data_IF_912731791968
#
_entry.id   IF_912731791968
#
_cell.length_a   1.000
_cell.length_b   1.000
_cell.length_c   1.000
_cell.angle_alpha   90.00
_cell.angle_beta   90.00
_cell.angle_gamma   90.00
#
_symmetry.space_group_name_H-M   'P 1'
#
loop_
_entity.id
_entity.type
_entity.pdbx_description
1 polymer ?
#
# COMPACT_ATOMS: atom_id res chain seq x y z
N UNK A 1 -7.03 20.16 -27.99
CA UNK A 1 -7.58 19.02 -28.25
C UNK A 1 -8.23 18.92 -26.57
N UNK A 2 -9.83 19.07 -26.15
CA UNK A 2 -10.24 18.51 -24.98
C UNK A 2 -9.53 17.40 -24.90
N UNK A 3 -9.47 17.48 -23.43
CA UNK A 3 -8.32 16.18 -22.84
C UNK A 3 -9.35 15.13 -22.26
N UNK A 4 -9.89 13.85 -23.25
CA UNK A 4 -10.84 13.24 -22.53
C UNK A 4 -10.25 12.44 -21.00
N UNK A 5 -11.02 12.49 -20.12
CA UNK A 5 -10.51 12.80 -18.87
C UNK A 5 -10.74 11.03 -18.66
N UNK A 6 -11.55 10.13 -19.51
CA UNK A 6 -11.30 8.73 -19.09
C UNK A 6 -9.83 8.44 -19.90
N UNK A 7 -9.24 8.74 -21.13
CA UNK A 7 -8.24 7.90 -21.74
C UNK A 7 -6.92 8.85 -20.44
N UNK A 8 -7.17 9.94 -20.28
CA UNK A 8 -6.22 10.38 -19.05
C UNK A 8 -6.15 10.02 -17.34
N UNK A 9 -7.31 9.21 -17.50
CA UNK A 9 -7.28 8.84 -16.10
C UNK A 9 -6.73 7.39 -16.32
N UNK A 10 -6.49 6.57 -17.71
CA UNK A 10 -6.47 5.67 -17.87
C UNK A 10 -4.97 5.35 -17.86
N UNK A 11 -3.92 6.25 -18.61
CA UNK A 11 -2.99 6.77 -18.39
C UNK A 11 -2.24 7.32 -17.18
N UNK A 12 -2.42 8.13 -16.43
CA UNK A 12 -2.62 8.06 -15.17
C UNK A 12 -2.48 6.27 -14.15
N UNK A 13 -3.81 6.06 -14.54
CA UNK A 13 -3.68 4.58 -13.56
C UNK A 13 -2.38 3.51 -14.15
N UNK A 14 -2.02 3.77 -15.41
CA UNK A 14 -0.77 2.77 -15.75
C UNK A 14 0.13 3.34 -15.60
N UNK A 15 0.31 4.45 -15.26
CA UNK A 15 1.77 5.17 -14.61
C UNK A 15 1.88 5.21 -13.55
N UNK A 16 1.05 5.00 -12.48
CA UNK A 16 0.70 4.33 -10.98
C UNK A 16 1.77 2.90 -10.76
N UNK A 17 2.13 2.36 -11.61
CA UNK A 17 2.76 0.67 -11.32
C UNK A 17 4.33 0.93 -11.60
N UNK A 18 4.81 0.39 -10.78
CA UNK A 18 6.10 0.46 -11.05
C UNK A 18 6.79 -0.41 -12.16
N UNK A 19 8.48 0.53 -12.32
CA UNK A 19 8.90 0.22 -13.80
C UNK A 19 9.14 -1.33 -13.74
N UNK A 20 8.89 -2.66 -14.55
CA UNK A 20 9.53 -3.36 -14.72
C UNK A 20 11.02 -3.65 -14.05
N UNK A 21 11.74 -3.15 -14.62
CA UNK A 21 13.04 -3.06 -14.09
C UNK A 21 13.50 -3.11 -12.89
N UNK A 22 12.63 -2.27 -11.60
CA UNK A 22 12.53 -2.00 -10.74
C UNK A 22 11.91 -3.03 -10.08
N UNK A 23 11.19 -3.55 -10.18
CA UNK A 23 10.20 -5.03 -10.14
C UNK A 23 11.89 -6.20 -10.26
N UNK A 24 11.93 -5.96 -11.39
CA UNK A 24 13.21 -7.34 -11.31
C UNK A 24 14.44 -6.97 -10.66
N UNK A 25 14.88 -6.07 -10.10
CA UNK A 25 15.94 -5.91 -8.86
C UNK A 25 15.56 -6.43 -7.96
N UNK A 26 14.23 -6.15 -7.39
CA UNK A 26 13.93 -6.30 -5.79
C UNK A 26 13.76 -7.45 -5.85
N UNK A 27 12.94 -8.60 -7.13
CA UNK A 27 13.35 -9.85 -7.24
C UNK A 27 14.59 -10.45 -6.99
N UNK A 28 15.43 -9.68 -7.74
CA UNK A 28 17.06 -10.52 -7.81
C UNK A 28 17.50 -10.11 -5.92
N UNK A 29 16.85 -9.39 -5.43
CA UNK A 29 17.56 -9.06 -3.69
C UNK A 29 16.63 -9.91 -2.89
N UNK A 30 15.25 -10.59 -3.50
CA UNK A 30 14.32 -11.24 -2.93
C UNK A 30 14.84 -12.69 -2.61
N UNK A 31 15.32 -13.05 -4.15
CA UNK A 31 16.31 -14.26 -4.44
C UNK A 31 17.35 -14.64 -3.71
N UNK A 32 18.53 -13.59 -3.39
CA UNK A 32 19.61 -13.67 -2.74
C UNK A 32 19.36 -14.27 -0.87
N UNK A 33 17.50 -13.53 -0.81
CA UNK A 33 17.48 -13.63 0.84
C UNK A 33 17.46 -15.29 0.84
N UNK A 34 16.06 -15.77 -0.17
CA UNK A 34 15.44 -16.47 -0.05
C UNK A 34 16.53 -17.92 -0.07
N UNK A 35 17.44 -17.77 -0.71
CA UNK A 35 18.18 -18.74 -1.04
C UNK A 35 18.89 -19.18 0.04
N UNK A 36 19.55 -17.63 0.99
CA UNK A 36 20.20 -18.20 1.98
C UNK A 36 19.30 -18.60 3.17
N UNK A 37 17.94 -18.06 3.58
CA UNK A 37 17.32 -18.61 4.34
C UNK A 37 16.96 -20.10 4.26
N UNK A 38 16.24 -20.42 3.06
CA UNK A 38 16.20 -21.80 2.74
C UNK A 38 16.99 -23.11 2.76
N UNK A 39 18.09 -21.99 2.37
CA UNK A 39 19.67 -23.24 2.66
C UNK A 39 19.65 -23.55 4.11
N UNK A 40 19.63 -22.17 5.26
CA UNK A 40 19.59 -22.41 6.36
C UNK A 40 18.77 -22.44 7.71
N UNK A 41 17.39 -22.27 7.30
CA UNK A 41 16.40 -22.42 8.21
C UNK A 41 16.58 -24.04 8.61
N UNK A 42 16.27 -23.90 10.25
CA UNK A 42 16.34 -25.35 10.80
C UNK A 42 14.87 -25.87 10.60
N UNK A 43 13.50 -24.84 10.47
CA UNK A 43 12.44 -25.28 10.18
C UNK A 43 11.87 -25.48 8.44
N UNK A 44 11.56 -26.48 8.08
CA UNK A 44 11.65 -26.97 6.77
C UNK A 44 10.68 -25.83 6.11
N UNK A 45 10.94 -25.10 4.89
CA UNK A 45 10.09 -24.71 4.25
C UNK A 45 9.32 -25.32 2.95
N UNK A 46 8.11 -25.87 2.48
CA UNK A 46 7.72 -26.49 1.74
C UNK A 46 7.89 -25.61 0.49
N UNK A 47 7.43 -24.19 0.96
CA UNK A 47 7.34 -23.15 -0.39
C UNK A 47 6.79 -22.13 -0.37
N UNK A 48 7.47 -21.03 -0.94
CA UNK A 48 7.55 -19.23 -0.75
C UNK A 48 6.95 -18.72 -1.77
N UNK A 49 5.63 -18.06 -1.44
CA UNK A 49 5.30 -16.98 -1.96
C UNK A 49 5.17 -15.79 -1.80
N UNK A 50 5.97 -14.99 -3.35
CA UNK A 50 5.51 -13.68 -3.20
C UNK A 50 4.23 -13.26 -3.15
N UNK A 51 3.32 -12.23 -2.31
CA UNK A 51 2.37 -11.81 -1.59
C UNK A 51 2.24 -10.66 -1.68
N UNK A 52 0.94 -10.34 -1.00
CA UNK A 52 1.17 -8.35 -1.38
C UNK A 52 0.76 -7.60 -2.84
N UNK A 53 0.89 -6.46 -2.25
CA UNK A 53 0.99 -5.91 -3.94
C UNK A 53 1.85 -6.60 -5.15
N UNK A 54 2.77 -6.28 -4.93
CA UNK A 54 3.76 -7.21 -6.03
C UNK A 54 3.24 -8.49 -6.77
N UNK A 55 3.10 -9.51 -5.33
CA UNK A 55 2.07 -10.33 -5.47
C UNK A 55 1.58 -10.80 -6.79
N UNK A 56 0.25 -9.67 -6.19
CA UNK A 56 -1.14 -9.33 -7.06
C UNK A 56 -0.86 -8.56 -8.23
N UNK A 57 0.13 -7.70 -9.03
CA UNK A 57 0.12 -7.06 -9.87
C UNK A 57 -0.13 -5.39 -9.67
N UNK A 58 -0.48 -5.48 -8.55
CA UNK A 58 -1.09 -3.86 -7.82
C UNK A 58 -0.42 -2.93 -7.47
N UNK A 59 1.04 -3.05 -7.03
CA UNK A 59 1.71 -2.18 -6.59
C UNK A 59 1.79 -1.01 -7.09
N UNK A 60 1.71 0.02 -6.34
CA UNK A 60 2.32 1.65 -6.64
C UNK A 60 3.81 1.92 -7.03
N UNK A 61 4.21 2.92 -7.71
CA UNK A 61 5.35 2.61 -8.06
C UNK A 61 5.94 3.33 -6.55
N UNK A 62 4.54 4.36 -6.20
CA UNK A 62 5.15 5.41 -4.81
C UNK A 62 5.67 4.18 -3.42
N UNK A 63 4.77 2.91 -3.07
CA UNK A 63 4.91 2.19 -2.14
C UNK A 63 5.63 0.75 -3.02
N UNK A 64 6.60 0.21 -3.06
CA UNK A 64 6.92 -0.92 -3.49
C UNK A 64 7.19 -1.80 -2.29
N UNK A 65 6.27 -2.69 -1.79
CA UNK A 65 6.69 -4.17 -0.63
C UNK A 65 6.76 -5.24 -1.26
N UNK A 66 7.91 -5.83 -0.79
CA UNK A 66 7.83 -7.56 -0.95
C UNK A 66 7.28 -8.05 0.61
N UNK A 67 5.98 -8.61 0.04
CA UNK A 67 5.32 -9.57 1.24
C UNK A 67 5.43 -10.90 0.76
N UNK A 68 6.26 -11.57 1.52
CA UNK A 68 6.34 -12.96 1.30
C UNK A 68 5.88 -13.95 2.43
N UNK A 69 4.99 -14.91 1.99
CA UNK A 69 4.55 -15.94 2.77
C UNK A 69 5.05 -17.30 2.98
N UNK A 70 5.89 -17.70 3.61
CA UNK A 70 7.05 -18.98 3.95
C UNK A 70 5.41 -20.20 4.27
N UNK A 71 5.32 -20.94 3.73
CA UNK A 71 4.81 -22.19 4.28
C UNK A 71 5.44 -22.86 4.43
N UNK A 72 5.81 -23.04 5.91
CA UNK A 72 5.74 -24.55 6.55
C UNK A 72 5.54 -25.70 6.10
N UNK A 73 6.23 -26.85 6.67
CA UNK A 73 5.66 -27.89 6.76
C UNK A 73 4.98 -28.43 8.26
N UNK A 74 3.92 -29.44 8.02
CA UNK A 74 3.30 -29.60 8.85
C UNK A 74 4.04 -30.08 10.47
N UNK A 75 4.04 -29.15 11.61
CA UNK A 75 4.92 -29.38 12.53
C UNK A 75 5.52 -27.96 12.70
N UNK A 76 5.45 -27.72 12.08
CA UNK A 76 6.59 -25.73 12.29
C UNK A 76 5.97 -25.09 12.88
N UNK A 77 6.92 -24.33 13.78
CA UNK A 77 6.74 -23.58 14.93
C UNK A 77 6.65 -21.64 13.55
N UNK A 78 5.95 -21.31 13.91
CA UNK A 78 6.12 -19.81 13.21
C UNK A 78 6.57 -19.21 13.81
N UNK A 79 6.93 -18.85 15.42
CA UNK A 79 7.78 -17.52 16.17
C UNK A 79 9.21 -18.37 15.92
N UNK A 80 9.36 -19.62 16.16
CA UNK A 80 10.51 -20.10 16.16
C UNK A 80 11.14 -20.18 14.80
N UNK A 81 10.51 -19.78 13.59
CA UNK A 81 10.97 -19.73 12.29
C UNK A 81 11.25 -18.12 12.40
N UNK A 82 10.70 -17.57 12.89
CA UNK A 82 11.29 -16.13 12.91
C UNK A 82 12.15 -15.87 13.39
N UNK A 83 12.31 -16.29 14.66
CA UNK A 83 13.57 -16.04 15.62
C UNK A 83 14.93 -16.76 14.37
N UNK A 84 14.84 -17.80 14.01
CA UNK A 84 15.89 -18.36 13.11
C UNK A 84 16.43 -17.77 11.74
N UNK A 85 15.28 -17.25 11.01
CA UNK A 85 15.23 -15.96 9.93
C UNK A 85 16.11 -14.90 10.60
N UNK A 86 15.52 -14.14 11.64
CA UNK A 86 15.95 -12.79 12.24
C UNK A 86 17.33 -13.20 12.69
N UNK A 87 18.33 -13.90 13.07
CA UNK A 87 19.25 -14.91 13.07
C UNK A 87 20.29 -15.14 11.67
N UNK A 88 19.41 -15.43 10.85
CA UNK A 88 19.99 -15.70 9.40
C UNK A 88 20.12 -14.63 8.81
N UNK A 89 19.59 -13.51 8.69
CA UNK A 89 19.18 -12.39 7.92
C UNK A 89 20.57 -11.62 9.08
N UNK A 90 20.33 -11.19 10.49
CA UNK A 90 21.42 -10.51 10.79
C UNK A 90 22.99 -11.01 10.69
N UNK A 91 23.20 -12.35 10.41
CA UNK A 91 24.27 -12.71 10.17
C UNK A 91 25.34 -13.11 9.26
N UNK A 92 24.42 -12.75 7.76
CA UNK A 92 24.67 -13.42 6.49
C UNK A 92 24.70 -11.76 5.84
N UNK A 93 23.81 -11.00 6.04
CA UNK A 93 23.72 -9.66 5.97
C UNK A 93 23.89 -8.60 6.33
N UNK A 94 24.10 -8.58 7.54
CA UNK A 94 24.15 -7.75 8.74
C UNK A 94 22.49 -6.74 8.64
N UNK A 95 21.49 -7.08 8.16
CA UNK A 95 19.93 -6.78 8.53
C UNK A 95 19.40 -7.17 9.82
N UNK A 96 19.26 -5.54 10.77
CA UNK A 96 18.56 -5.79 11.47
C UNK A 96 16.76 -5.93 11.09
N UNK A 97 16.04 -6.82 11.60
CA UNK A 97 15.19 -6.88 11.13
C UNK A 97 14.11 -6.48 12.57
N UNK A 98 12.45 -6.14 11.71
CA UNK A 98 11.91 -5.36 13.23
C UNK A 98 10.83 -7.09 13.16
N UNK A 99 11.02 -7.76 14.48
CA UNK A 99 9.88 -8.30 14.67
C UNK A 99 8.66 -8.31 15.30
N UNK A 100 7.39 -8.71 14.23
CA UNK A 100 6.13 -8.19 14.52
C UNK A 100 5.22 -9.65 15.11
N UNK A 101 4.31 -9.34 15.73
CA UNK A 101 3.72 -10.61 16.33
C UNK A 101 3.68 -12.06 15.52
N UNK A 102 3.49 -11.68 13.80
CA UNK A 102 3.33 -13.01 13.28
C UNK A 102 4.23 -12.68 11.89
N UNK A 103 4.93 -11.79 11.62
CA UNK A 103 6.14 -11.07 10.56
C UNK A 103 7.02 -10.41 10.82
N UNK A 104 7.79 -10.73 10.44
CA UNK A 104 9.36 -10.12 10.11
C UNK A 104 9.75 -8.95 9.09
N UNK A 105 10.18 -7.98 9.26
CA UNK A 105 9.86 -6.78 8.42
C UNK A 105 10.84 -5.78 8.73
N UNK A 106 11.84 -5.84 7.94
CA UNK A 106 12.96 -5.16 6.87
C UNK A 106 13.37 -4.20 6.17
N UNK A 107 13.93 -3.52 6.09
CA UNK A 107 14.63 -2.70 4.81
C UNK A 107 16.45 -3.52 4.00
N UNK A 108 16.48 -3.54 3.14
CA UNK A 108 17.41 -4.24 2.52
C UNK A 108 17.68 -4.06 1.32
N UNK A 109 19.27 -3.46 0.55
CA UNK A 109 19.43 -2.57 -0.55
C UNK A 109 18.23 -1.55 -1.46
N UNK A 110 17.59 -0.73 -0.69
CA UNK A 110 16.69 0.15 -1.30
C UNK A 110 15.29 -0.59 -1.25
N UNK A 111 14.75 -2.20 -0.88
CA UNK A 111 13.75 -2.35 -0.58
C UNK A 111 13.49 -2.58 0.59
N UNK A 112 11.72 -2.96 0.87
CA UNK A 112 10.99 -3.05 1.74
C UNK A 112 10.23 -4.70 1.71
N UNK A 113 10.54 -5.35 3.02
CA UNK A 113 10.11 -7.10 3.03
C UNK A 113 9.42 -6.74 4.27
N UNK A 114 8.38 -7.65 3.86
CA UNK A 114 7.45 -8.02 5.25
C UNK A 114 7.97 -9.54 4.77
N UNK A 115 8.16 -10.76 5.68
CA UNK A 115 8.04 -12.18 5.73
C UNK A 115 7.06 -12.55 6.88
N UNK A 116 6.28 -13.66 6.32
CA UNK A 116 5.25 -14.18 7.24
C UNK A 116 5.49 -15.97 7.00
N UNK A 117 5.27 -16.32 8.27
CA UNK A 117 4.91 -17.74 8.23
C UNK A 117 3.83 -18.11 8.13
N UNK A 118 3.27 -19.17 7.40
CA UNK A 118 2.00 -20.03 7.80
C UNK A 118 2.47 -21.46 7.65
N UNK A 119 1.56 -21.74 8.81
CA UNK A 119 1.23 -23.65 8.82
C UNK A 119 1.15 -23.97 7.61
N UNK A 120 1.25 -25.08 6.85
CA UNK A 120 0.86 -26.31 6.04
C UNK A 120 -0.02 -27.05 6.52
N UNK A 121 -1.85 -26.97 6.16
CA UNK A 121 -2.10 -28.46 6.77
C UNK A 121 -1.93 -29.29 5.92
N UNK A 122 -2.03 -30.59 7.39
CA UNK A 122 -1.90 -31.63 6.89
C UNK A 122 -2.46 -32.52 5.50
N UNK A 123 -3.32 -31.72 5.75
CA UNK A 123 -4.38 -32.15 4.50
C UNK A 123 -4.12 -31.38 3.02
N UNK A 124 -3.35 -30.73 3.19
CA UNK A 124 -3.19 -29.74 1.94
C UNK A 124 -1.91 -30.02 1.73
N UNK A 125 -1.03 -31.27 2.18
CA UNK A 125 0.47 -30.89 2.35
C UNK A 125 0.94 -31.97 0.90
N UNK A 126 0.18 -31.91 0.05
CA UNK A 126 0.39 -32.83 -1.50
C UNK A 126 1.04 -32.07 -2.03
N UNK A 127 2.42 -32.63 -2.18
CA UNK A 127 3.51 -32.01 -2.59
C UNK A 127 3.51 -31.82 -4.07
N UNK A 128 3.84 -30.96 -4.64
CA UNK A 128 3.74 -29.83 -5.86
C UNK A 128 2.33 -29.93 -6.39
N UNK A 129 0.92 -29.74 -5.57
CA UNK A 129 -0.05 -29.33 -5.51
C UNK A 129 -0.18 -27.92 -5.71
N UNK A 130 -0.81 -27.44 -6.64
CA UNK A 130 -1.04 -26.07 -7.14
C UNK A 130 -1.72 -25.26 -6.00
N UNK A 131 -1.51 -23.82 -5.67
CA UNK A 131 -2.19 -22.93 -5.41
C UNK A 131 -3.81 -22.93 -5.04
N UNK A 132 -4.18 -23.41 -6.11
CA UNK A 132 -6.08 -23.38 -6.04
C UNK A 132 -6.31 -24.69 -5.07
N UNK A 133 -5.89 -26.10 -5.28
CA UNK A 133 -5.51 -27.19 -4.59
C UNK A 133 -5.39 -26.69 -3.24
N UNK A 134 -4.64 -26.43 -2.77
CA UNK A 134 -3.85 -25.85 -1.53
C UNK A 134 -5.07 -24.96 -0.56
N UNK A 135 -5.41 -23.78 -1.57
CA UNK A 135 -6.31 -22.97 -0.95
C UNK A 135 -7.77 -23.50 -1.08
N UNK A 136 -8.67 -24.70 -1.84
CA UNK A 136 -9.45 -25.21 -1.70
C UNK A 136 -9.70 -26.59 -0.03
N UNK A 137 -8.10 -26.97 -0.10
CA UNK A 137 -8.09 -28.00 0.96
C UNK A 137 -7.78 -27.74 2.10
N UNK A 138 -7.82 -26.01 2.23
CA UNK A 138 -7.90 -25.32 3.89
C UNK A 138 -8.91 -25.37 3.96
N UNK A 139 -9.64 -24.52 3.05
CA UNK A 139 -11.22 -24.30 3.12
C UNK A 139 -12.08 -26.14 3.69
N UNK A 140 -11.66 -26.89 3.10
CA UNK A 140 -11.90 -28.02 3.76
C UNK A 140 -11.71 -28.70 4.84
N UNK A 141 -10.80 -28.18 5.44
CA UNK A 141 -10.03 -28.75 6.42
C UNK A 141 -11.10 -29.24 7.77
N UNK A 142 -11.94 -28.38 7.69
CA UNK A 142 -12.92 -28.39 9.21
C UNK A 142 -12.59 -26.89 10.48
N UNK A 143 -11.38 -26.70 9.63
CA UNK A 143 -10.88 -25.82 10.57
C UNK A 143 -10.98 -24.58 10.13
N UNK A 144 -10.96 -23.34 10.92
CA UNK A 144 -10.99 -22.04 10.07
C UNK A 144 -9.43 -21.33 9.87
N UNK A 145 -8.77 -21.69 8.48
CA UNK A 145 -7.46 -21.58 8.26
C UNK A 145 -7.06 -19.49 8.55
N UNK A 146 -5.85 -19.58 8.96
CA UNK A 146 -5.48 -18.47 8.90
C UNK A 146 -5.44 -17.51 7.80
N UNK A 147 -5.35 -16.24 7.45
CA UNK A 147 -5.27 -15.18 6.40
C UNK A 147 -4.36 -15.43 5.44
N UNK A 148 -3.33 -15.92 6.20
CA UNK A 148 -1.44 -16.12 5.63
C UNK A 148 -1.71 -17.55 4.83
N UNK A 149 -2.57 -18.89 5.58
CA UNK A 149 -2.82 -19.56 4.34
C UNK A 149 -3.41 -19.83 3.41
N UNK A 150 -4.15 -18.57 3.23
CA UNK A 150 -5.26 -18.57 2.27
C UNK A 150 -4.84 -17.35 1.34
N UNK A 151 -3.84 -16.50 1.51
CA UNK A 151 -3.19 -15.57 0.77
C UNK A 151 -2.73 -15.95 -0.94
N UNK A 152 -2.86 -17.01 -0.49
CA UNK A 152 -2.29 -17.58 -2.30
C UNK A 152 -3.80 -17.25 -3.05
N UNK A 153 -4.78 -17.73 -2.61
CA UNK A 153 -6.24 -17.77 -3.11
C UNK A 153 -6.33 -15.98 -3.61
N UNK A 154 -6.29 -15.18 -2.55
CA UNK A 154 -5.89 -13.86 -2.71
C UNK A 154 -5.28 -13.46 -4.11
N UNK A 155 -3.95 -14.07 -4.45
CA UNK A 155 -2.91 -13.36 -5.50
C UNK A 155 -3.89 -14.07 -6.82
N UNK A 156 -4.34 -15.53 -6.83
CA UNK A 156 -4.64 -15.72 -7.41
C UNK A 156 -5.61 -15.34 -8.53
N UNK A 157 -6.66 -14.75 -7.54
CA UNK A 157 -8.12 -14.07 -7.95
C UNK A 157 -7.32 -12.49 -8.35
N UNK A 158 -6.81 -12.14 -7.96
CA UNK A 158 -6.03 -10.94 -8.21
C UNK A 158 -5.35 -10.95 -9.52
N UNK A 159 -4.85 -11.93 -9.98
CA UNK A 159 -3.92 -12.20 -11.12
C UNK A 159 -4.91 -12.45 -12.47
N UNK A 160 -6.17 -13.33 -12.13
CA UNK A 160 -7.15 -13.48 -13.27
C UNK A 160 -7.67 -12.23 -13.73
N UNK A 161 -7.57 -11.36 -12.87
CA UNK A 161 -8.59 -10.04 -13.75
C UNK A 161 -7.58 -9.74 -14.38
N UNK A 162 -8.27 -8.41 -15.33
CA UNK A 162 -8.30 -7.66 -16.93
C UNK A 162 -7.05 -6.87 -16.40
N UNK A 163 -6.07 -6.43 -17.07
CA UNK A 163 -5.45 -5.14 -16.94
C UNK A 163 -6.12 -4.18 -16.99
N UNK A 164 -7.08 -3.45 -17.17
CA UNK A 164 -8.46 -2.79 -17.10
C UNK A 164 -8.65 -2.80 -15.19
N UNK A 165 -8.84 -3.91 -14.56
CA UNK A 165 -9.00 -3.84 -12.91
C UNK A 165 -7.99 -3.88 -12.64
N UNK A 166 -6.83 -4.35 -12.88
CA UNK A 166 -5.70 -3.71 -12.62
C UNK A 166 -5.19 -2.50 -12.27
N UNK A 167 -5.23 -1.69 -13.36
CA UNK A 167 -5.22 0.11 -13.48
C UNK A 167 -6.13 0.29 -13.00
N UNK A 168 -7.68 0.31 -12.54
CA UNK A 168 -8.74 0.63 -11.73
C UNK A 168 -8.23 -0.07 -10.15
N UNK A 169 -7.71 -0.91 -9.56
CA UNK A 169 -7.23 -1.11 -8.71
C UNK A 169 -6.16 0.18 -7.86
N UNK A 170 -5.27 0.19 -8.74
CA UNK A 170 -4.18 1.66 -8.70
C UNK A 170 -4.76 2.43 -8.34
N UNK A 171 -5.69 2.86 -9.18
CA UNK A 171 -6.20 4.07 -9.33
C UNK A 171 -6.91 4.23 -8.00
N UNK A 172 -7.86 3.17 -7.51
CA UNK A 172 -8.45 3.14 -6.25
C UNK A 172 -7.44 3.27 -4.50
N UNK A 173 -6.49 2.23 -4.87
CA UNK A 173 -5.43 2.76 -3.84
C UNK A 173 -4.91 4.12 -3.96
N UNK A 174 -4.04 4.28 -4.83
CA UNK A 174 -3.69 5.38 -4.74
C UNK A 174 -4.53 7.15 -4.85
N UNK A 175 -5.73 7.20 -4.73
CA UNK A 175 -6.97 7.80 -4.18
C UNK A 175 -7.02 7.62 -2.83
N UNK A 176 -6.86 6.49 -2.27
CA UNK A 176 -7.50 6.62 -1.17
C UNK A 176 -6.14 6.99 0.12
N UNK A 177 -4.93 6.42 -0.44
CA UNK A 177 -3.86 7.02 -0.18
C UNK A 177 -3.50 8.26 -0.06
N UNK A 178 -4.06 9.22 -0.87
CA UNK A 178 -3.72 10.96 -1.22
C UNK A 178 -5.09 11.62 -0.13
N UNK A 179 -5.89 10.09 0.70
CA UNK A 179 -7.03 10.85 1.92
C UNK A 179 -6.58 10.56 3.36
N UNK A 180 -6.45 11.91 3.99
CA UNK A 180 -6.19 11.80 5.52
C UNK A 180 -7.78 11.15 5.75
N UNK A 181 -7.77 10.27 6.40
CA UNK A 181 -8.55 9.29 6.98
C UNK A 181 -7.74 8.93 8.38
N UNK A 182 -7.65 9.71 9.82
CA UNK A 182 -6.97 9.62 10.49
C UNK A 182 -7.23 8.26 10.58
N UNK A 183 -5.84 7.48 11.83
CA UNK A 183 -6.16 5.93 11.92
C UNK A 183 -6.19 5.08 10.34
N UNK A 184 -4.82 4.35 10.78
CA UNK A 184 -4.48 3.58 10.06
C UNK A 184 -5.20 2.32 10.30
N UNK A 185 -5.98 1.39 8.88
CA UNK A 185 -6.85 -0.19 9.27
C UNK A 185 -5.82 -0.91 8.55
N UNK A 186 -5.71 -1.67 8.41
CA UNK A 186 -4.74 -2.70 8.05
C UNK A 186 -6.11 -3.42 6.96
N UNK A 187 -5.77 -3.69 5.50
CA UNK A 187 -6.18 -3.89 4.23
C UNK A 187 -6.64 -2.85 3.56
N UNK A 188 -6.26 -1.67 4.08
CA UNK A 188 -7.46 -0.58 3.14
C UNK A 188 -6.89 -0.73 1.46
N UNK A 189 -5.68 -0.82 0.95
CA UNK A 189 -5.13 -1.14 0.19
C UNK A 189 -6.09 -2.94 -0.70
N UNK A 190 -6.35 -3.47 0.24
CA UNK A 190 -6.73 -4.49 -0.69
C UNK A 190 -8.16 -4.39 -0.89
N UNK A 191 -8.74 -3.51 0.38
CA UNK A 191 -10.14 -3.53 0.11
C UNK A 191 -10.60 -2.56 -1.06
N UNK A 192 -9.63 -1.44 -1.44
CA UNK A 192 -9.91 -0.11 -2.57
C UNK A 192 -9.69 -1.30 -3.72
N UNK A 193 -8.64 -2.53 -3.48
CA UNK A 193 -8.62 -3.38 -5.00
C UNK A 193 -9.55 -4.23 -5.25
N UNK A 194 -10.32 -4.60 -3.93
CA UNK A 194 -11.75 -5.80 -4.13
C UNK A 194 -12.89 -4.87 -4.64
N UNK A 195 -13.07 -3.44 -4.30
CA UNK A 195 -14.00 -2.55 -5.28
C UNK A 195 -13.98 -2.16 -6.49
N UNK A 196 -12.64 -1.88 -6.78
CA UNK A 196 -12.02 -2.13 -8.19
C UNK A 196 -12.81 -3.27 -8.88
N UNK A 197 -12.49 -4.12 -8.55
CA UNK A 197 -13.25 -6.13 -9.22
C UNK A 197 -14.83 -5.63 -9.29
N UNK A 198 -14.97 -5.38 -8.17
CA UNK A 198 -16.88 -5.20 -7.89
C UNK A 198 -17.31 -3.84 -8.90
N UNK A 199 -16.82 -3.64 -8.96
CA UNK A 199 -17.00 -2.23 -9.64
C UNK A 199 -17.08 -2.72 -11.50
N UNK A 200 -15.87 -3.23 -11.71
CA UNK A 200 -15.95 -3.93 -12.88
C UNK A 200 -16.56 -4.69 -13.73
N UNK A 201 -17.42 -5.60 -12.54
CA UNK A 201 -18.31 -6.85 -12.76
C UNK A 201 -19.66 -6.27 -13.46
N UNK A 202 -20.06 -5.01 -12.56
CA UNK A 202 -21.42 -4.37 -13.13
C UNK A 202 -20.92 -3.51 -14.28
N UNK A 203 -20.20 -3.60 -14.88
CA UNK A 203 -19.64 -3.03 -16.38
C UNK A 203 -19.65 -3.77 -17.55
N UNK A 204 -19.86 -2.96 -18.98
CA UNK A 204 -19.98 -3.80 -20.12
C UNK A 204 -18.61 -3.20 -21.15
N UNK A 205 -18.19 -2.24 -20.50
CA UNK A 205 -17.14 -1.32 -21.21
C UNK A 205 -16.17 -1.35 -20.48
N UNK A 206 -14.99 -1.30 -20.47
CA UNK A 206 -13.09 -0.54 -20.24
C UNK A 206 -13.29 0.56 -20.27
N UNK A 207 -14.06 1.49 -19.84
CA UNK A 207 -14.09 2.95 -19.88
C UNK A 207 -13.22 3.21 -18.29
N UNK A 208 -12.63 4.43 -17.99
CA UNK A 208 -11.21 4.36 -16.65
C UNK A 208 -12.46 5.42 -16.32
N UNK A 209 -12.88 6.37 -16.98
CA UNK A 209 -13.88 7.12 -15.93
C UNK A 209 -14.95 6.68 -15.46
N UNK A 210 -15.70 5.75 -16.21
CA UNK A 210 -17.06 4.87 -15.66
C UNK A 210 -16.84 4.22 -14.36
N UNK A 211 -15.27 3.38 -14.81
CA UNK A 211 -15.22 2.30 -13.46
C UNK A 211 -14.88 3.10 -12.25
N UNK A 212 -13.73 4.23 -12.41
CA UNK A 212 -13.66 5.12 -11.42
C UNK A 212 -14.61 5.36 -10.37
N UNK A 213 -15.73 6.05 -11.34
CA UNK A 213 -17.03 6.73 -11.05
C UNK A 213 -17.65 5.41 -9.92
N UNK A 214 -17.93 3.49 -10.67
CA UNK A 214 -18.57 3.47 -10.41
C UNK A 214 -18.00 2.56 -8.40
N UNK A 215 -16.56 2.50 -8.68
CA UNK A 215 -15.76 2.05 -7.63
C UNK A 215 -15.87 3.22 -6.35
N UNK A 216 -15.77 4.44 -6.99
CA UNK A 216 -15.74 5.42 -5.50
C UNK A 216 -17.51 5.34 -5.11
N UNK A 217 -18.67 5.09 -6.37
CA UNK A 217 -19.85 5.03 -5.67
C UNK A 217 -20.06 3.93 -4.39
N UNK A 218 -19.10 3.02 -4.70
CA UNK A 218 -19.08 1.61 -3.61
C UNK A 218 -18.87 2.28 -2.58
N UNK A 219 -17.74 3.18 -2.98
CA UNK A 219 -16.94 3.47 -1.51
C UNK A 219 -18.22 4.87 -0.48
N UNK A 220 -18.55 5.32 -1.24
CA UNK A 220 -19.78 6.60 -1.16
C UNK A 220 -21.07 5.44 -0.22
N UNK A 221 -21.74 4.38 -1.36
CA UNK A 221 -22.66 3.78 -0.78
C UNK A 221 -22.34 2.78 0.26
N UNK A 222 -21.12 2.83 0.61
CA UNK A 222 -20.91 1.36 1.19
C UNK A 222 -21.42 0.25 2.42
N UNK A 223 -22.45 1.30 3.28
CA UNK A 223 -23.21 0.60 4.32
C UNK A 223 -24.23 -0.08 3.45
N UNK A 224 -24.42 0.06 2.01
CA UNK A 224 -25.42 -0.88 1.17
C UNK A 224 -24.46 -2.00 0.69
N UNK A 225 -23.26 -1.88 0.57
CA UNK A 225 -22.85 -3.07 -0.07
C UNK A 225 -23.10 -4.66 0.71
N UNK A 226 -23.38 -5.71 -0.45
CA UNK A 226 -22.95 -6.76 -0.12
C UNK A 226 -22.38 -7.69 -1.40
N UNK A 227 -21.21 -8.00 -1.33
CA UNK A 227 -20.14 -8.12 -2.01
C UNK A 227 -19.82 -9.81 -1.97
N UNK A 228 -19.78 -10.76 -2.49
CA UNK A 228 -19.08 -12.13 -2.02
C UNK A 228 -18.79 -12.57 -3.89
N UNK A 229 -17.31 -13.23 -3.47
CA UNK A 229 -17.00 -13.38 -4.70
C UNK A 229 -16.69 -15.16 -4.99
N UNK A 230 -17.77 -15.75 -5.35
CA UNK A 230 -17.41 -16.94 -5.48
C UNK A 230 -16.80 -17.85 -6.29
N UNK A 231 -15.54 -17.82 -6.28
CA UNK A 231 -14.14 -18.69 -6.94
C UNK A 231 -14.06 -19.52 -5.99
N UNK A 232 -13.64 -19.32 -4.74
CA UNK A 232 -12.82 -20.78 -3.96
C UNK A 232 -14.10 -21.04 -2.78
N UNK A 233 -14.85 -20.85 -2.94
CA UNK A 233 -16.33 -20.98 -2.28
C UNK A 233 -17.49 -20.27 -2.44
N UNK A 234 -19.02 -20.87 -2.30
CA UNK A 234 -20.11 -20.31 -3.11
C UNK A 234 -21.10 -19.89 -1.65
N UNK A 235 -21.60 -18.48 -2.38
CA UNK A 235 -22.45 -17.62 -1.16
C UNK A 235 -23.49 -18.76 0.28
N UNK A 236 -23.55 -19.95 -0.13
CA UNK A 236 -23.63 -21.24 0.37
C UNK A 236 -23.14 -21.34 1.81
N UNK A 237 -21.76 -21.07 1.35
CA UNK A 237 -20.52 -21.19 2.78
C UNK A 237 -20.25 -19.96 3.24
N UNK A 238 -20.99 -19.38 3.46
CA UNK A 238 -20.93 -17.52 4.21
C UNK A 238 -21.96 -17.37 4.97
N UNK A 239 -22.32 -18.17 5.95
CA UNK A 239 -22.68 -17.52 7.33
C UNK A 239 -22.95 -16.07 7.12
N UNK A 240 -22.58 -15.38 7.30
CA UNK A 240 -22.78 -13.69 7.03
C UNK A 240 -23.49 -12.88 5.52
N UNK A 241 -23.98 -13.69 4.78
CA UNK A 241 -24.58 -13.72 3.72
C UNK A 241 -25.34 -12.33 3.13
N UNK A 242 -26.34 -12.30 3.93
CA UNK A 242 -27.18 -11.28 4.44
C UNK A 242 -26.99 -10.04 4.86
N UNK A 243 -26.09 -10.10 5.58
CA UNK A 243 -24.85 -8.95 6.62
C UNK A 243 -25.36 -7.74 5.21
N UNK A 244 -24.78 -6.82 5.78
CA UNK A 244 -24.78 -5.38 5.10
C UNK A 244 -23.88 -4.16 6.16
N UNK A 245 -22.56 -3.44 6.02
CA UNK A 245 -22.26 -3.83 4.79
C UNK A 245 -21.40 -5.33 4.58
N UNK A 246 -21.08 -5.76 3.48
CA UNK A 246 -19.96 -6.76 2.93
C UNK A 246 -19.55 -6.43 1.80
N UNK A 247 -18.02 -6.64 2.30
CA UNK A 247 -17.11 -7.15 1.55
C UNK A 247 -16.44 -8.13 1.62
N UNK A 248 -16.50 -9.59 0.81
CA UNK A 248 -15.81 -10.33 1.36
C UNK A 248 -15.03 -10.86 0.75
N UNK A 249 -13.56 -11.17 0.79
CA UNK A 249 -12.49 -11.79 0.62
C UNK A 249 -12.65 -12.47 -0.33
N UNK A 250 -12.12 -12.88 -1.57
CA UNK A 250 -12.85 -13.94 -2.63
C UNK A 250 -12.06 -15.15 -2.10
N UNK A 251 -10.62 -15.63 -1.12
CA UNK A 251 -10.19 -16.92 -0.46
C UNK A 251 -10.77 -17.03 0.64
N UNK A 252 -11.38 -16.16 1.41
CA UNK A 252 -11.66 -16.44 3.10
C UNK A 252 -12.98 -15.85 3.29
N UNK A 253 -13.79 -16.97 3.69
CA UNK A 253 -15.50 -16.45 3.50
C UNK A 253 -15.62 -16.06 4.62
N UNK A 254 -14.93 -16.02 5.74
CA UNK A 254 -14.76 -15.45 7.14
C UNK A 254 -14.51 -13.87 7.09
N UNK A 255 -13.49 -13.28 6.46
CA UNK A 255 -12.99 -12.00 6.46
C UNK A 255 -13.85 -11.15 5.95
N UNK A 256 -14.95 -11.24 6.37
CA UNK A 256 -15.56 -9.25 6.22
C UNK A 256 -14.55 -8.41 6.53
N UNK A 257 -14.17 -7.28 4.81
CA UNK A 257 -13.33 -6.28 4.92
C UNK A 257 -14.04 -5.74 5.34
N UNK A 258 -15.28 -5.16 5.64
CA UNK A 258 -16.28 -3.78 5.85
C UNK A 258 -16.59 -4.35 7.32
N UNK A 259 -15.91 -4.99 8.78
CA UNK A 259 -15.99 -5.52 9.59
C UNK A 259 -16.24 -4.28 10.48
N UNK A 260 -17.12 -3.96 11.84
CA UNK A 260 -17.88 -3.17 12.17
C UNK A 260 -16.96 -1.80 12.82
N UNK A 261 -15.50 -2.90 13.42
CA UNK A 261 -14.31 -1.84 14.05
C UNK A 261 -13.81 -0.82 12.43
N UNK A 262 -14.21 -0.92 11.68
CA UNK A 262 -13.53 -0.30 10.42
C UNK A 262 -14.50 0.95 10.15
N UNK A 263 -15.60 0.68 10.12
CA UNK A 263 -16.71 1.85 9.59
C UNK A 263 -16.94 2.88 9.94
N UNK A 264 -15.65 3.59 11.06
CA UNK A 264 -15.65 4.77 10.90
C UNK A 264 -14.61 5.50 10.03
N UNK A 265 -13.79 4.58 9.38
CA UNK A 265 -13.38 4.86 8.55
C UNK A 265 -13.70 5.06 7.05
N UNK A 266 -14.52 3.89 6.93
CA UNK A 266 -15.46 3.98 5.62
C UNK A 266 -16.13 5.41 5.64
N UNK A 267 -16.35 5.58 6.78
CA UNK A 267 -18.10 7.18 6.80
C UNK A 267 -16.79 8.32 6.39
N UNK A 268 -15.41 7.92 6.48
CA UNK A 268 -14.42 9.22 6.08
C UNK A 268 -14.16 9.09 4.61
N UNK A 269 -14.05 7.72 4.14
CA UNK A 269 -13.79 7.35 2.80
C UNK A 269 -15.39 8.14 2.22
N UNK A 270 -16.16 7.47 2.65
CA UNK A 270 -17.64 7.69 2.02
C UNK A 270 -17.68 9.61 1.40
N UNK A 271 -17.81 10.20 2.49
CA UNK A 271 -17.63 12.01 2.46
C UNK A 271 -16.24 11.80 1.32
N UNK A 272 -15.59 11.56 1.44
CA UNK A 272 -14.25 12.13 -0.03
C UNK A 272 -14.76 11.12 -0.99
N UNK A 273 -14.98 10.21 -1.07
CA UNK A 273 -15.65 9.73 -2.03
C UNK A 273 -16.90 10.55 -3.11
N UNK A 274 -17.61 11.18 -2.26
CA UNK A 274 -18.83 11.94 -2.58
C UNK A 274 -18.23 13.36 -3.32
N UNK A 275 -17.03 14.18 -2.50
CA UNK A 275 -16.00 14.97 -2.93
C UNK A 275 -15.22 14.63 -3.92
N UNK A 276 -14.95 13.65 -4.28
CA UNK A 276 -13.97 13.17 -5.52
C UNK A 276 -15.18 13.10 -6.86
N UNK A 277 -16.07 12.77 -6.59
CA UNK A 277 -17.31 12.01 -7.55
C UNK A 277 -17.66 13.61 -8.47
N UNK A 278 -18.01 14.57 -7.07
CA UNK A 278 -17.99 16.57 -7.85
C UNK A 278 -16.76 17.04 -7.96
N UNK A 279 -15.79 16.74 -8.37
CA UNK A 279 -14.58 16.92 -8.84
C UNK A 279 -14.96 16.52 -10.00
N UNK A 280 -14.97 14.84 -10.33
CA UNK A 280 -14.97 14.01 -11.43
C UNK A 280 -15.83 14.93 -12.68
N UNK A 281 -17.21 15.19 -12.00
CA UNK A 281 -17.66 15.80 -12.45
C UNK A 281 -17.62 17.54 -12.94
N UNK A 282 -16.73 18.31 -12.34
CA UNK A 282 -16.18 19.20 -12.73
C UNK A 282 -15.41 19.10 -13.97
N UNK A 283 -14.50 18.53 -13.73
CA UNK A 283 -13.28 17.52 -14.68
C UNK A 283 -13.71 17.41 -15.86
N UNK A 284 -14.87 16.89 -16.04
CA UNK A 284 -15.23 15.88 -16.92
C UNK A 284 -16.11 17.61 -18.11
N UNK A 285 -16.41 18.41 -17.56
CA UNK A 285 -16.89 19.24 -18.07
C UNK A 285 -15.84 20.82 -18.32
N UNK A 286 -14.87 20.76 -17.73
CA UNK A 286 -14.22 21.95 -17.47
C UNK A 286 -13.12 21.73 -17.99
N UNK A 287 -12.43 20.52 -18.32
CA UNK A 287 -11.00 20.15 -18.58
C UNK A 287 -9.66 20.28 -17.63
N UNK A 288 -10.19 20.32 -16.37
CA UNK A 288 -9.30 20.73 -15.42
C UNK A 288 -8.18 19.65 -15.15
N UNK A 289 -6.95 20.07 -14.75
CA UNK A 289 -6.20 18.71 -14.47
C UNK A 289 -5.97 17.22 -13.43
N UNK A 290 -5.23 16.90 -13.02
CA UNK A 290 -5.09 15.73 -11.82
C UNK A 290 -5.20 16.66 -10.85
N UNK A 291 -4.19 17.08 -10.62
CA UNK A 291 -3.97 18.48 -9.82
C UNK A 291 -5.28 18.83 -8.65
N UNK A 292 -6.33 19.24 -9.54
CA UNK A 292 -7.42 19.60 -8.82
C UNK A 292 -8.71 18.41 -8.34
N UNK A 293 -8.16 17.23 -9.74
CA UNK A 293 -9.34 16.43 -8.72
C UNK A 293 -8.84 15.34 -7.67
N UNK A 294 -7.02 14.86 -7.55
CA UNK A 294 -6.57 13.94 -6.74
C UNK A 294 -6.05 15.04 -5.64
N UNK A 295 -6.23 16.78 -5.59
CA UNK A 295 -6.35 17.33 -4.61
C UNK A 295 -6.43 16.96 -3.12
N UNK A 296 -5.15 17.12 -2.31
CA UNK A 296 -5.40 15.83 -0.58
C UNK A 296 -6.79 16.92 -0.06
N UNK A 297 -7.17 15.71 0.22
CA UNK A 297 -8.46 15.80 1.05
C UNK A 297 -8.31 15.06 2.61
N UNK A 298 -9.00 16.00 3.25
CA UNK A 298 -10.20 16.95 3.08
C UNK A 298 -9.30 17.86 2.70
N UNK A 299 -9.93 19.01 2.27
CA UNK A 299 -9.41 20.45 1.69
C UNK A 299 -9.15 21.57 2.79
N UNK A 300 -8.67 20.97 4.35
CA UNK A 300 -8.32 21.29 5.38
C UNK A 300 -7.02 20.89 6.19
N UNK A 301 -6.35 21.23 4.85
CA UNK A 301 -4.88 21.53 5.63
C UNK A 301 -4.80 22.66 6.43
N UNK A 302 -5.69 23.47 5.93
CA UNK A 302 -5.92 24.69 6.61
C UNK A 302 -7.01 24.16 8.17
N UNK A 303 -7.40 23.51 8.36
CA UNK A 303 -7.82 22.95 9.93
C UNK A 303 -7.29 22.20 10.48
N UNK A 304 -6.29 21.38 10.77
CA UNK A 304 -5.69 20.37 11.02
C UNK A 304 -5.59 20.99 12.46
N UNK A 305 -5.56 20.14 13.40
CA UNK A 305 -5.08 20.66 15.02
C UNK A 305 -3.76 21.04 14.93
N UNK A 306 -2.98 20.15 14.38
CA UNK A 306 -1.27 20.12 13.97
C UNK A 306 -1.16 20.71 12.57
N UNK A 307 -1.70 21.86 11.86
CA UNK A 307 -1.05 22.68 10.84
C UNK A 307 0.58 22.98 11.44
N UNK A 308 1.53 22.91 10.27
CA UNK A 308 2.62 23.22 10.89
C UNK A 308 3.00 24.23 10.31
N UNK A 309 2.17 25.20 11.22
CA UNK A 309 2.56 27.16 10.84
C UNK A 309 3.85 27.83 11.46
N UNK A 310 4.77 27.03 12.19
CA UNK A 310 5.77 27.21 12.41
C UNK A 310 6.79 26.15 12.78
N UNK A 311 6.98 25.13 11.85
CA UNK A 311 8.03 23.79 11.65
C UNK A 311 9.08 23.96 11.18
N UNK A 312 10.26 23.85 11.36
CA UNK A 312 11.72 24.03 10.60
C UNK A 312 11.59 22.53 9.40
N UNK A 313 10.84 22.64 8.89
CA UNK A 313 11.18 21.73 7.64
C UNK A 313 12.73 21.36 7.68
N UNK A 314 12.94 20.02 7.36
CA UNK A 314 14.36 19.68 6.73
C UNK A 314 14.04 19.00 5.04
N UNK A 315 14.22 19.65 4.07
CA UNK A 315 14.56 18.89 2.85
C UNK A 315 15.54 18.60 2.44
N UNK A 316 16.69 16.95 2.54
CA UNK A 316 18.06 16.72 1.83
C UNK A 316 17.69 15.54 1.04
N UNK A 317 18.52 15.89 0.17
CA UNK A 317 18.37 14.79 -1.17
C UNK A 317 20.21 13.95 -0.62
N UNK A 318 20.09 12.61 -0.56
CA UNK A 318 21.14 12.00 -0.23
C UNK A 318 21.08 10.80 -1.58
N UNK A 319 22.26 10.73 -2.27
CA UNK A 319 22.35 9.46 -3.00
C UNK A 319 23.11 8.19 -2.49
N UNK A 320 22.24 7.06 -2.44
CA UNK A 320 23.21 6.17 -1.88
C UNK A 320 23.65 4.69 -2.89
N UNK A 321 25.13 4.83 -2.90
CA UNK A 321 25.73 3.97 -3.61
C UNK A 321 24.74 2.93 -4.04
N UNK A 322 23.90 2.09 -3.58
CA UNK A 322 23.40 0.82 -4.26
C UNK A 322 22.00 1.35 -5.09
N UNK A 323 21.37 2.44 -4.81
CA UNK A 323 20.28 2.70 -5.73
C UNK A 323 20.48 4.14 -6.80
N UNK A 324 21.59 4.32 -6.38
CA UNK A 324 22.09 5.52 -7.79
C UNK A 324 21.05 6.83 -8.43
N UNK A 325 20.11 6.99 -6.98
CA UNK A 325 18.90 7.81 -7.15
C UNK A 325 19.17 8.92 -5.66
N UNK A 326 18.59 10.09 -5.81
CA UNK A 326 18.17 11.12 -4.83
C UNK A 326 17.06 10.28 -4.29
N UNK A 327 17.42 10.54 -2.85
CA UNK A 327 16.12 10.13 -2.21
C UNK A 327 15.91 11.10 -1.49
N UNK A 328 14.58 12.26 -1.26
CA UNK A 328 14.28 13.29 -1.30
C UNK A 328 14.10 12.69 1.03
N UNK A 329 14.76 13.25 1.62
CA UNK A 329 14.21 12.99 2.31
C UNK A 329 13.17 14.30 3.19
N UNK A 330 12.15 14.04 4.35
CA UNK A 330 11.56 14.88 4.54
C UNK A 330 11.44 15.19 6.22
N UNK A 331 11.37 16.10 6.95
CA UNK A 331 10.86 16.05 8.38
C UNK A 331 10.75 17.30 8.85
N UNK A 332 9.56 16.82 9.49
CA UNK A 332 8.63 18.08 10.52
C UNK A 332 9.11 17.94 12.09
N UNK A 333 9.23 18.63 13.09
CA UNK A 333 8.18 18.70 14.26
C UNK A 333 7.43 18.63 14.75
N UNK A 334 7.14 17.41 15.40
CA UNK A 334 5.22 17.52 15.91
C UNK A 334 4.74 16.80 14.59
N UNK A 335 4.76 16.07 13.69
CA UNK A 335 4.09 15.73 12.88
C UNK A 335 4.18 13.85 13.30
N UNK A 336 2.67 13.61 13.39
CA UNK A 336 2.64 12.11 13.54
C UNK A 336 3.16 11.55 12.12
N UNK A 337 3.49 9.98 11.90
CA UNK A 337 3.99 9.34 11.49
C UNK A 337 2.87 9.26 10.09
N UNK A 338 1.47 9.29 10.86
CA UNK A 338 0.77 8.86 10.03
C UNK A 338 0.09 10.14 8.70
N UNK A 339 0.82 11.27 9.34
CA UNK A 339 0.75 12.94 8.80
C UNK A 339 1.72 12.39 7.59
N UNK A 340 2.59 12.39 8.07
CA UNK A 340 4.15 12.43 6.80
C UNK A 340 3.76 11.27 5.71
N UNK A 341 3.46 10.59 5.88
CA UNK A 341 3.08 9.32 4.88
C UNK A 341 1.69 9.98 4.01
N UNK A 342 1.02 10.79 4.24
CA UNK A 342 -0.15 11.46 3.34
C UNK A 342 0.67 12.51 3.06
N UNK A 343 1.78 13.42 3.43
CA UNK A 343 2.17 14.33 2.92
C UNK A 343 3.28 14.25 2.22
N UNK A 344 4.27 12.46 2.23
CA UNK A 344 4.69 11.73 1.18
C UNK A 344 3.70 11.58 -0.44
N UNK A 345 2.74 11.22 0.30
CA UNK A 345 1.72 10.52 -1.09
C UNK A 345 1.38 12.10 -1.95
N UNK A 346 1.07 12.86 -1.37
CA UNK A 346 0.47 14.56 -1.62
C UNK A 346 2.28 15.12 -2.74
N UNK A 347 3.34 15.18 -2.15
CA UNK A 347 4.26 15.37 -2.99
C UNK A 347 4.72 14.37 -3.63
N UNK A 348 4.48 13.53 -3.65
CA UNK A 348 4.52 12.29 -4.71
C UNK A 348 3.85 12.62 -6.12
N UNK A 349 2.39 12.74 -5.58
CA UNK A 349 1.61 13.07 -7.03
C UNK A 349 2.34 14.67 -7.36
N UNK A 350 2.67 15.68 -6.87
CA UNK A 350 3.04 16.97 -7.26
C UNK A 350 4.84 16.37 -8.10
N UNK A 351 5.50 15.83 -7.64
CA UNK A 351 6.83 15.60 -8.44
C UNK A 351 6.53 14.55 -9.72
N UNK A 352 5.48 13.84 -9.30
CA UNK A 352 4.90 12.90 -10.34
C UNK A 352 4.46 13.91 -12.04
N UNK A 353 3.55 14.64 -11.70
CA UNK A 353 2.84 15.75 -12.18
C UNK A 353 3.97 16.36 -12.73
N UNK A 354 5.13 16.95 -12.01
CA UNK A 354 5.81 17.94 -12.11
C UNK A 354 7.19 17.42 -13.08
N UNK A 355 7.36 16.23 -13.41
CA UNK A 355 8.86 15.93 -13.28
C UNK A 355 10.23 16.76 -13.71
N UNK A 356 10.15 16.43 -11.95
CA UNK A 356 11.55 17.52 -11.98
C UNK A 356 12.62 17.11 -12.44
N UNK A 357 14.04 17.65 -13.09
CA UNK A 357 15.14 16.75 -13.03
C UNK A 357 15.97 16.17 -12.17
N UNK A 358 16.73 15.44 -12.13
CA UNK A 358 17.55 15.06 -11.12
C UNK A 358 18.16 16.03 -10.11
N UNK A 359 18.86 17.05 -10.55
CA UNK A 359 19.80 18.26 -10.09
C UNK A 359 19.01 18.93 -9.32
N UNK A 360 17.47 19.55 -9.53
CA UNK A 360 16.26 20.30 -9.36
C UNK A 360 15.71 19.94 -8.51
N UNK A 361 15.58 18.38 -7.91
CA UNK A 361 14.41 17.78 -7.32
C UNK A 361 14.45 18.45 -5.91
N UNK A 362 15.41 18.62 -5.42
CA UNK A 362 15.54 19.36 -3.97
C UNK A 362 14.65 20.51 -3.96
N UNK A 363 14.80 21.34 -5.02
CA UNK A 363 14.12 23.03 -5.58
C UNK A 363 12.09 22.78 -5.56
N UNK A 364 12.28 21.75 -6.23
CA UNK A 364 11.41 21.08 -7.18
C UNK A 364 10.59 20.30 -5.45
N UNK A 365 11.01 20.09 -4.00
CA UNK A 365 10.24 19.65 -2.97
C UNK A 365 9.79 20.80 -1.99
N UNK A 366 10.75 21.63 -2.11
CA UNK A 366 10.95 22.53 -1.50
C UNK A 366 9.85 23.73 -2.16
N UNK A 367 9.25 23.72 -3.29
CA UNK A 367 8.56 24.64 -4.14
C UNK A 367 7.17 23.64 -3.54
N UNK A 368 7.43 22.33 -3.72
CA UNK A 368 6.27 21.76 -3.38
C UNK A 368 5.37 21.79 -2.30
N UNK A 369 6.44 21.81 -0.67
CA UNK A 369 6.10 22.11 0.52
C UNK A 369 5.59 23.44 0.50
N UNK A 370 5.94 23.82 -0.32
CA UNK A 370 5.73 25.60 -0.12
C UNK A 370 4.09 25.96 -0.54
N UNK A 371 4.08 25.55 -1.95
CA UNK A 371 2.07 25.53 -2.58
C UNK A 371 1.43 24.72 -1.76
N UNK A 372 1.79 23.47 -1.37
CA UNK A 372 0.74 22.45 -1.75
C UNK A 372 0.39 22.13 -0.04
N UNK A 373 1.87 22.39 1.46
CA UNK A 373 1.51 22.04 2.46
C UNK A 373 1.40 23.34 3.22
N UNK A 374 2.35 24.31 3.07
CA UNK A 374 2.65 25.76 3.76
C UNK A 374 1.10 26.65 3.42
N UNK A 375 1.32 27.04 1.92
CA UNK A 375 0.11 27.81 1.54
C UNK A 375 1.23 29.00 0.57
N UNK A 376 2.58 29.51 1.35
CA UNK A 376 3.09 30.67 1.07
C UNK A 376 4.74 30.41 0.58
N UNK A 377 5.54 30.77 0.22
CA UNK A 377 6.92 31.16 -0.38
C UNK A 377 7.94 31.44 1.20
N UNK A 378 8.43 30.14 1.30
CA UNK A 378 9.53 30.21 2.65
C UNK A 378 11.11 30.65 2.06
N UNK A 379 12.05 30.96 3.09
CA UNK A 379 13.13 31.71 2.52
C UNK A 379 13.85 30.01 2.92
N UNK A 380 14.30 29.42 2.10
CA UNK A 380 14.82 28.03 2.80
C UNK A 380 16.22 28.09 2.97
N UNK A 381 16.95 27.94 4.17
CA UNK A 381 18.56 27.78 4.80
C UNK A 381 18.94 26.34 4.55
N UNK A 382 20.40 26.70 4.59
CA UNK A 382 21.19 24.91 4.75
C UNK A 382 20.96 25.04 6.25
N UNK A 383 20.85 23.70 6.58
CA UNK A 383 20.33 23.30 8.10
C UNK A 383 21.74 22.29 8.49
N UNK A 384 22.15 22.53 10.05
CA UNK A 384 22.91 22.30 10.54
C UNK A 384 22.64 20.59 11.40
N UNK A 385 21.14 20.79 11.30
CA UNK A 385 20.40 19.34 12.44
C UNK A 385 20.68 18.48 10.53
N UNK A 386 20.60 17.01 11.92
CA UNK A 386 21.14 15.86 10.92
C UNK A 386 18.98 15.31 11.51
N UNK A 387 18.98 14.63 10.58
CA UNK A 387 17.56 13.27 10.25
C UNK A 387 17.78 12.41 11.51
N UNK A 388 19.02 12.35 12.00
CA UNK A 388 19.38 11.73 13.33
C UNK A 388 17.91 11.47 14.51
N UNK A 389 17.66 12.74 14.72
CA UNK A 389 16.39 12.75 16.11
C UNK A 389 15.03 12.66 15.55
N UNK A 390 14.88 11.00 15.99
CA UNK A 390 13.81 10.71 16.56
C UNK A 390 12.26 10.90 15.63
N UNK A 391 12.28 11.51 13.96
CA UNK A 391 11.23 11.52 13.44
C UNK A 391 11.16 10.75 12.52
N UNK A 392 10.17 10.68 11.78
CA UNK A 392 9.60 10.21 10.37
C UNK A 392 10.27 10.85 9.64
N UNK A 393 10.87 9.99 8.41
CA UNK A 393 11.41 10.05 7.20
C UNK A 393 10.55 10.05 6.35
N UNK A 394 10.25 10.96 4.99
CA UNK A 394 9.46 10.81 4.00
C UNK A 394 10.60 10.69 2.58
N UNK A 395 10.96 9.48 2.30
CA UNK A 395 11.47 8.92 1.27
C UNK A 395 10.66 9.21 -0.34
N UNK A 396 10.89 10.09 -1.33
CA UNK A 396 10.55 10.68 -2.13
C UNK A 396 11.51 9.60 -3.42
N UNK A 397 11.17 8.81 -4.21
CA UNK A 397 11.56 8.13 -5.46
C UNK A 397 11.77 9.31 -6.76
N UNK A 398 12.61 9.12 -7.45
CA UNK A 398 12.69 9.98 -8.48
C UNK A 398 12.23 9.17 -9.80
N UNK A 399 11.76 9.59 -10.48
CA UNK A 399 11.81 9.36 -11.99
C UNK A 399 13.32 9.25 -12.81
N UNK A 400 13.71 8.57 -13.15
CA UNK A 400 15.06 8.93 -14.07
C UNK A 400 14.78 9.55 -15.46
N UNK A 401 15.19 9.95 -16.19
CA UNK A 401 14.85 11.35 -17.20
C UNK A 401 14.40 10.17 -18.09
N UNK A 402 13.91 8.80 -18.12
CA UNK A 402 13.53 7.97 -18.71
C UNK A 402 12.05 7.61 -18.24
N UNK A 403 11.55 8.05 -17.51
CA UNK A 403 10.55 7.58 -16.72
C UNK A 403 10.06 6.62 -15.59
N UNK A 404 11.29 5.98 -15.30
CA UNK A 404 11.45 4.83 -14.58
C UNK A 404 11.81 5.52 -12.83
N UNK A 405 11.02 4.66 -11.93
CA UNK A 405 11.32 5.18 -10.64
C UNK A 405 12.25 3.92 -10.09
N UNK A 406 13.51 3.65 -9.75
CA UNK A 406 14.35 3.35 -8.99
C UNK A 406 13.56 2.39 -7.80
N UNK A 407 13.51 3.59 -6.92
CA UNK A 407 13.08 3.27 -5.70
C UNK A 407 11.49 3.00 -5.15
N UNK A 408 11.52 1.77 -4.76
CA UNK A 408 10.45 1.52 -3.86
C UNK A 408 10.23 2.28 -2.54
N UNK A 409 9.36 2.90 -2.24
CA UNK A 409 8.90 3.05 -1.08
C UNK A 409 9.07 4.31 -0.26
N UNK A 410 7.97 5.05 0.40
CA UNK A 410 8.10 5.61 1.49
C UNK A 410 8.16 4.47 2.92
N UNK A 411 9.18 5.02 3.37
CA UNK A 411 9.64 4.51 4.45
C UNK A 411 9.31 5.47 5.62
N UNK A 412 8.78 5.51 6.27
CA UNK A 412 8.71 6.16 7.84
C UNK A 412 9.88 5.62 8.70
N UNK A 413 10.88 5.85 8.50
CA UNK A 413 12.15 5.36 9.57
C UNK A 413 11.66 5.75 10.90
N UNK A 414 11.24 4.51 12.00
CA UNK A 414 11.01 5.38 12.78
C UNK A 414 12.34 4.45 13.89
N UNK A 415 12.99 5.19 15.02
CA UNK A 415 14.18 4.45 15.51
C UNK A 415 13.28 3.41 16.06
N UNK A 416 13.67 2.67 16.75
CA UNK A 416 13.40 0.83 17.50
C UNK A 416 13.33 1.36 19.05
N UNK A 417 13.90 2.62 19.47
CA UNK A 417 13.91 2.80 21.21
C UNK A 417 13.40 3.89 21.59
N UNK A 418 11.64 3.94 21.17
CA UNK A 418 10.74 4.30 21.85
C UNK A 418 9.42 5.74 21.16
N UNK A 419 8.41 5.27 20.75
CA UNK A 419 7.69 5.88 21.83
C UNK A 419 6.25 3.95 21.87
N UNK A 420 6.08 4.85 23.12
CA UNK A 420 4.81 3.70 23.27
C UNK A 420 3.62 4.39 22.84
N UNK A 421 2.80 3.16 22.15
CA UNK A 421 1.32 3.77 21.52
C UNK A 421 0.96 4.42 23.03
N UNK A 422 0.52 6.03 22.80
CA UNK A 422 -0.63 6.28 23.40
C UNK A 422 -1.74 6.72 23.17
N UNK A 423 -2.35 5.38 22.78
CA UNK A 423 -3.95 4.96 22.98
C UNK A 423 -4.76 6.11 23.84
N UNK A 424 -4.84 7.30 23.91
CA UNK A 424 -5.75 8.15 24.46
C UNK A 424 -6.20 9.21 23.45
N UNK A 425 -6.35 8.88 21.88
CA UNK A 425 -6.79 9.96 20.84
C UNK A 425 -8.23 9.60 20.84
N UNK A 426 -8.72 8.32 21.24
CA UNK A 426 -10.08 8.14 21.18
C UNK A 426 -10.72 9.14 21.98
N UNK A 427 -10.19 10.70 22.82
CA UNK A 427 -11.12 10.96 23.66
C UNK A 427 -10.75 12.96 23.38
N UNK A 428 -10.52 13.47 21.94
CA UNK A 428 -9.85 14.42 21.53
C UNK A 428 -11.10 14.67 20.30
N UNK A 429 -11.83 15.77 20.47
CA UNK A 429 -12.81 16.27 19.48
C UNK A 429 -14.37 15.50 19.80
N UNK A 430 -15.17 16.68 19.94
CA UNK A 430 -16.76 16.30 20.13
C UNK A 430 -17.39 15.32 19.13
#
# INVERSE_FOLDING_TARGET
MAVNLASYLRQFGESLGPAEHVIKRGDAVLQSLLECILQKAKTKVARVLKAGSVGKGTSLHLKIDFDCVFFLEPGGIPDRFLEDMEDILTLNFGIAAEKKQKSLSFSHKGFYFDFLPAVQSAQAAVKGASGEVQVRAALQSGQKPGSAELVEGTVLFMKEQSGFVHTLARLMKFWSHSLLVPGFFNGRSYTMELLAVAASQDMMDEDMLRGFRMALDKVRNFRNLNVIFERFYTKQDVGLKDSRPLLLDPSNPWNNLLSPDRLIFFEKLAAFADETLRRLDVAHRTAVGLDVLFKPQPDVWFGLPQRPQDCSWLVGTQVTPEVQQPIVRIQSQGLHVESLQLIAHVLALWLATHKPQPDQVRRSVEKAVDTVLVGKEQTWTASDKSFESKHAVAVVPLMDGADTCALAGFNVETNPHGVKEDTSLASIWP
#
